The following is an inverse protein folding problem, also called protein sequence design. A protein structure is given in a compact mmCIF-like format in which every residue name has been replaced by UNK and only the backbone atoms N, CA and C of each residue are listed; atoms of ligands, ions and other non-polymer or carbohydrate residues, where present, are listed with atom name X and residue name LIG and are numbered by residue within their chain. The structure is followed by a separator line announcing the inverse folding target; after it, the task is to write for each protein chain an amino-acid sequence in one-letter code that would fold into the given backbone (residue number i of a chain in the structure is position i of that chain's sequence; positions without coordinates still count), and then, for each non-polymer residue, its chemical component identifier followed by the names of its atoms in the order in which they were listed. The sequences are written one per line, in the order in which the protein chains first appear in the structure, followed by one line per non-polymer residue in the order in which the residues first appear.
data_IF_823617800101
#
_entry.id   IF_823617800101
#
_cell.length_a   1.000
_cell.length_b   1.000
_cell.length_c   1.000
_cell.angle_alpha   90.00
_cell.angle_beta   90.00
_cell.angle_gamma   90.00
#
_symmetry.space_group_name_H-M   'P 1'
#
loop_
_entity.id
_entity.type
_entity.pdbx_description
1 polymer ?
#
# COMPACT_ATOMS: atom_id res chain seq x y z
N UNK A 1 10.67 1.08 0.92
CA UNK A 1 9.93 1.93 0.11
C UNK A 1 10.53 3.20 1.20
N UNK A 2 11.19 3.83 -0.15
CA UNK A 2 11.69 6.00 -0.05
C UNK A 2 11.38 6.16 -1.14
N UNK A 3 11.21 7.70 -1.03
CA UNK A 3 11.34 8.56 -2.07
C UNK A 3 11.89 8.43 -3.49
N UNK A 4 11.20 8.37 -4.03
CA UNK A 4 11.51 8.09 -6.27
C UNK A 4 11.10 6.41 -6.02
N UNK A 5 10.76 6.10 -5.14
CA UNK A 5 10.71 4.25 -5.66
C UNK A 5 9.43 4.52 -6.19
N UNK A 6 9.37 3.78 -7.43
CA UNK A 6 7.92 3.14 -8.38
C UNK A 6 6.92 2.61 -7.16
N UNK A 7 5.51 3.06 -7.63
CA UNK A 7 4.67 2.27 -6.76
C UNK A 7 3.64 1.42 -8.03
N UNK A 8 2.68 0.60 -7.56
CA UNK A 8 1.15 0.47 -8.25
C UNK A 8 0.19 1.11 -7.68
N UNK A 9 -0.60 1.77 -8.61
CA UNK A 9 -1.58 2.10 -7.89
C UNK A 9 -3.13 1.82 -9.60
N UNK A 10 -3.96 0.86 -8.63
CA UNK A 10 -5.59 0.74 -9.70
C UNK A 10 -6.28 1.83 -9.77
N UNK A 11 -6.25 2.09 -11.08
CA UNK A 11 -7.17 3.12 -11.52
C UNK A 11 -7.85 2.60 -12.69
N UNK A 12 -9.46 2.44 -12.77
CA UNK A 12 -10.13 2.44 -13.74
C UNK A 12 -9.99 0.72 -14.25
N UNK A 13 -9.41 0.07 -13.76
CA UNK A 13 -8.98 -1.14 -14.26
C UNK A 13 -7.79 -1.65 -14.57
N UNK A 14 -6.84 -0.73 -14.28
CA UNK A 14 -5.44 -0.42 -15.03
C UNK A 14 -4.55 -0.64 -14.03
N UNK A 15 -3.36 -0.92 -13.48
CA UNK A 15 -2.04 -0.87 -12.73
C UNK A 15 -1.52 0.43 -13.28
N UNK A 16 -1.25 1.43 -12.46
CA UNK A 16 -0.62 2.95 -13.16
C UNK A 16 0.73 2.48 -12.31
N UNK A 17 1.78 3.05 -13.07
CA UNK A 17 3.08 3.61 -12.12
C UNK A 17 3.36 4.72 -11.91
N UNK A 18 3.13 4.82 -10.04
CA UNK A 18 3.27 6.25 -9.43
C UNK A 18 5.04 6.84 -8.58
N UNK A 19 5.58 7.69 -8.91
CA UNK A 19 6.57 7.97 -7.91
C UNK A 19 6.15 8.27 -6.99
N UNK A 20 6.76 7.65 -5.90
CA UNK A 20 6.55 8.36 -4.40
C UNK A 20 7.47 9.85 -4.34
N UNK A 21 6.78 10.96 -4.03
CA UNK A 21 7.50 11.73 -3.87
C UNK A 21 7.99 12.51 -2.57
N UNK A 22 7.07 11.86 -1.15
CA UNK A 22 7.46 12.37 -0.25
C UNK A 22 6.76 11.27 0.39
N UNK A 23 7.79 10.88 1.40
CA UNK A 23 7.01 10.01 3.03
C UNK A 23 7.36 11.53 4.27
N UNK A 24 6.36 11.24 4.93
CA UNK A 24 6.22 11.60 6.63
C UNK A 24 6.06 10.95 7.30
N UNK A 25 6.64 11.12 8.25
CA UNK A 25 6.31 10.26 9.48
C UNK A 25 6.00 11.14 10.63
N UNK A 26 4.80 10.68 10.51
CA UNK A 26 3.84 11.91 11.51
C UNK A 26 3.93 11.64 12.83
N UNK A 27 4.40 10.60 13.76
CA UNK A 27 4.62 10.18 14.67
C UNK A 27 3.93 10.47 16.02
N UNK A 28 2.91 10.23 15.23
CA UNK A 28 1.55 9.85 15.22
C UNK A 28 0.98 8.30 16.03
N UNK A 29 0.97 7.82 17.32
CA UNK A 29 0.08 6.47 17.31
C UNK A 29 -1.58 6.25 17.26
N UNK A 30 -1.45 5.80 16.09
CA UNK A 30 -2.95 5.28 15.33
C UNK A 30 -3.59 3.65 15.63
N UNK A 31 -4.43 3.68 15.79
CA UNK A 31 -5.03 2.47 16.06
C UNK A 31 -5.30 1.93 14.58
N UNK A 32 -4.16 0.79 14.06
CA UNK A 32 -4.27 0.29 12.40
C UNK A 32 -4.84 -0.94 12.51
N UNK A 33 -5.36 -1.64 11.78
CA UNK A 33 -6.47 -2.65 11.42
C UNK A 33 -5.61 -3.13 10.14
N UNK A 34 -5.48 -4.86 10.06
CA UNK A 34 -4.89 -5.68 9.54
C UNK A 34 -6.04 -6.15 9.06
N UNK A 35 -6.34 -6.86 7.38
CA UNK A 35 -7.23 -7.64 7.19
C UNK A 35 -6.18 -8.71 7.04
N UNK A 36 -6.51 -9.69 8.12
CA UNK A 36 -5.38 -11.31 7.94
C UNK A 36 -5.78 -12.63 6.64
N UNK A 37 -7.09 -12.32 6.18
CA UNK A 37 -7.64 -13.28 5.38
C UNK A 37 -8.34 -12.92 4.29
N UNK A 38 -6.94 -12.31 3.41
CA UNK A 38 -7.21 -12.24 2.25
C UNK A 38 -7.02 -13.32 1.34
N UNK A 39 -7.64 -14.11 0.71
CA UNK A 39 -7.79 -15.35 -0.06
C UNK A 39 -7.08 -15.35 -0.88
N UNK A 40 -5.81 -16.24 -1.27
CA UNK A 40 -4.92 -16.59 -2.61
C UNK A 40 -3.69 -15.58 -2.59
N UNK A 41 -3.79 -14.11 -2.53
CA UNK A 41 -3.00 -13.58 -2.90
C UNK A 41 -2.22 -12.59 -1.84
N UNK A 42 -2.44 -12.83 -0.63
CA UNK A 42 -1.86 -11.93 0.50
C UNK A 42 -1.64 -10.49 0.24
N UNK A 43 -1.95 -9.75 -0.52
CA UNK A 43 -2.36 -8.07 -0.86
C UNK A 43 -3.61 -7.56 -1.29
N UNK A 44 -3.91 -6.66 -1.03
CA UNK A 44 -4.79 -6.05 -1.15
C UNK A 44 -4.58 -4.46 -1.19
N UNK A 45 -5.51 -3.73 -1.80
CA UNK A 45 -5.81 -2.53 -2.43
C UNK A 45 -6.16 -1.41 -1.52
N UNK A 46 -5.21 -0.76 -0.48
CA UNK A 46 -5.64 0.31 0.46
C UNK A 46 -5.32 1.57 -0.44
N UNK A 47 -6.74 2.70 -0.10
CA UNK A 47 -6.35 3.39 -0.97
C UNK A 47 -6.24 3.66 -2.47
N UNK A 48 -6.26 2.48 -3.09
CA UNK A 48 -5.44 2.23 -4.11
C UNK A 48 -4.64 1.96 -4.84
N UNK A 49 -3.98 1.72 -3.81
CA UNK A 49 -2.48 0.99 -4.05
C UNK A 49 -2.32 -0.43 -3.89
N UNK A 50 -1.47 -0.83 -4.42
CA UNK A 50 -1.51 -2.22 -3.62
C UNK A 50 -0.52 -2.73 -2.34
N UNK A 51 -1.27 -3.19 -1.55
CA UNK A 51 -0.03 -3.29 -0.46
C UNK A 51 0.02 -4.85 -0.16
N UNK A 52 0.87 -5.43 0.27
CA UNK A 52 1.37 -7.01 0.48
C UNK A 52 1.22 -6.74 2.37
N UNK A 53 0.41 -7.88 2.45
CA UNK A 53 0.34 -8.08 4.08
C UNK A 53 1.87 -8.21 4.37
N UNK A 54 2.42 -7.94 5.63
CA UNK A 54 3.46 -8.68 6.52
C UNK A 54 2.73 -9.81 6.72
N UNK A 55 3.51 -10.56 7.19
CA UNK A 55 3.20 -12.19 7.18
C UNK A 55 3.44 -11.35 9.15
N UNK A 56 3.17 -11.99 10.11
CA UNK A 56 3.76 -11.72 11.44
C UNK A 56 4.86 -13.09 11.56
#
# INVERSE_FOLDING_TARGET
MRVGDTLLVYEKGELVPVTIMKIVDTGEWVEMYNVESVERYHSFFANNILVHNKRL
#
